data_IF_367851735965
#
_entry.id   IF_367851735965
#
_cell.length_a   1.000
_cell.length_b   1.000
_cell.length_c   1.000
_cell.angle_alpha   90.00
_cell.angle_beta   90.00
_cell.angle_gamma   90.00
#
_symmetry.space_group_name_H-M   'P 1'
#
loop_
_entity.id
_entity.type
_entity.pdbx_description
1 polymer ?
#
# COMPACT_ATOMS: atom_id res chain seq x y z
N UNK A 1 -37.44 28.99 61.50
CA UNK A 1 -37.92 27.59 60.90
C UNK A 1 -37.74 28.11 59.73
N UNK A 2 -36.85 27.99 58.67
CA UNK A 2 -36.84 27.75 56.98
C UNK A 2 -35.33 26.92 57.43
N UNK A 3 -35.87 25.57 56.71
CA UNK A 3 -35.03 24.31 56.04
C UNK A 3 -34.41 24.84 54.76
N UNK A 4 -33.07 24.50 54.47
CA UNK A 4 -32.99 24.24 53.21
C UNK A 4 -32.15 22.74 52.52
N UNK A 5 -32.69 21.94 52.04
CA UNK A 5 -32.08 21.07 52.16
C UNK A 5 -31.19 21.18 50.58
N UNK A 6 -30.35 20.44 50.39
CA UNK A 6 -28.90 20.42 49.40
C UNK A 6 -29.93 19.91 47.97
N UNK A 7 -30.17 20.32 46.90
CA UNK A 7 -30.10 19.88 45.88
C UNK A 7 -28.89 18.91 45.40
N UNK A 8 -29.74 18.14 45.17
CA UNK A 8 -28.95 16.93 44.52
C UNK A 8 -28.78 17.32 42.84
N UNK A 9 -28.04 17.83 42.43
CA UNK A 9 -27.73 17.66 41.26
C UNK A 9 -27.27 16.35 40.60
N UNK A 10 -27.83 15.56 39.50
CA UNK A 10 -27.79 14.14 38.93
C UNK A 10 -26.83 14.62 37.27
N UNK A 11 -25.76 15.40 37.60
CA UNK A 11 -24.97 15.19 36.51
C UNK A 11 -24.82 13.40 35.57
N UNK A 12 -26.02 13.78 34.77
CA UNK A 12 -25.62 12.92 33.45
C UNK A 12 -24.49 12.92 32.55
N UNK A 13 -23.66 12.57 33.20
CA UNK A 13 -22.35 12.06 31.77
C UNK A 13 -23.01 11.07 30.38
N UNK A 14 -23.28 12.05 29.56
CA UNK A 14 -23.18 11.13 28.42
C UNK A 14 -22.08 10.80 27.75
N UNK A 15 -21.65 9.89 27.87
CA UNK A 15 -20.48 9.55 26.96
C UNK A 15 -20.60 9.02 25.62
N UNK A 16 -21.08 9.68 24.73
CA UNK A 16 -21.32 10.29 23.22
C UNK A 16 -19.47 9.82 22.75
N UNK A 17 -19.31 8.46 22.88
CA UNK A 17 -17.86 8.21 22.17
C UNK A 17 -18.70 8.15 20.75
N UNK A 18 -18.21 9.39 20.31
CA UNK A 18 -18.06 9.40 19.03
C UNK A 18 -17.22 8.10 18.09
N UNK A 19 -17.36 7.15 17.22
CA UNK A 19 -16.15 6.27 16.78
C UNK A 19 -15.93 7.40 15.66
N UNK A 20 -14.64 7.75 16.04
CA UNK A 20 -14.36 8.80 14.85
C UNK A 20 -14.13 7.93 13.17
N UNK A 21 -15.51 8.81 12.62
CA UNK A 21 -15.92 8.73 11.57
C UNK A 21 -14.57 8.32 10.73
N UNK A 22 -14.08 7.68 9.90
CA UNK A 22 -13.09 7.73 8.61
C UNK A 22 -13.61 9.04 7.75
N UNK A 23 -12.33 9.38 7.82
CA UNK A 23 -11.95 10.83 6.81
C UNK A 23 -11.06 11.12 6.51
N UNK A 24 -10.93 11.63 5.27
CA UNK A 24 -9.42 12.55 4.98
C UNK A 24 -9.47 13.71 4.51
N UNK A 25 -8.36 14.42 4.33
CA UNK A 25 -7.85 15.94 3.56
C UNK A 25 -6.87 15.38 2.26
N UNK A 26 -7.05 16.11 1.51
CA UNK A 26 -6.09 15.65 -0.16
C UNK A 26 -5.44 17.33 -0.33
N UNK A 27 -4.13 17.05 -0.81
CA UNK A 27 -3.99 18.69 -1.13
C UNK A 27 -2.55 17.69 -2.18
N UNK A 28 -2.86 18.54 -3.61
CA UNK A 28 -1.52 17.93 -4.35
C UNK A 28 -0.89 19.21 -5.01
N UNK A 29 0.39 19.15 -6.07
CA UNK A 29 1.13 19.90 -6.63
C UNK A 29 1.59 19.40 -8.06
N UNK A 30 1.85 20.20 -8.67
CA UNK A 30 2.28 20.28 -9.84
C UNK A 30 3.41 20.70 -10.18
N UNK A 31 4.63 19.85 -9.90
CA UNK A 31 6.10 20.97 -10.09
C UNK A 31 6.02 21.81 -9.17
N UNK A 32 5.29 21.38 -8.00
CA UNK A 32 5.28 22.01 -6.01
C UNK A 32 4.39 23.14 -6.26
N UNK A 33 4.12 23.49 -7.47
CA UNK A 33 2.99 24.39 -7.40
C UNK A 33 1.21 23.67 -6.70
N UNK A 34 0.39 24.55 -6.16
CA UNK A 34 -0.54 23.73 -5.25
C UNK A 34 -1.54 23.64 -6.43
N UNK A 35 -1.98 22.30 -6.46
CA UNK A 35 -3.80 22.54 -7.71
C UNK A 35 -4.80 22.16 -6.77
N UNK A 36 -5.48 23.47 -7.04
CA UNK A 36 -6.46 23.99 -6.33
C UNK A 36 -7.72 22.54 -5.80
N UNK A 37 -8.21 22.80 -4.83
CA UNK A 37 -9.24 21.52 -4.60
C UNK A 37 -10.53 20.88 -5.39
N UNK A 38 -10.84 22.26 -6.72
CA UNK A 38 -11.83 21.98 -7.26
C UNK A 38 -11.43 20.90 -8.48
N UNK A 39 -9.88 20.76 -8.40
CA UNK A 39 -9.26 19.68 -9.95
C UNK A 39 -9.07 18.12 -9.41
N UNK A 40 -8.73 18.43 -7.75
CA UNK A 40 -8.53 17.39 -7.23
C UNK A 40 -9.54 16.64 -7.06
N UNK A 41 -9.51 14.99 -7.90
CA UNK A 41 -10.42 14.09 -8.18
C UNK A 41 -10.34 12.86 -7.84
N UNK A 42 -10.97 12.33 -6.72
CA UNK A 42 -11.07 10.97 -6.49
C UNK A 42 -12.16 10.49 -6.24
N UNK A 43 -12.16 8.92 -6.81
CA UNK A 43 -13.19 7.99 -6.52
C UNK A 43 -13.14 7.24 -6.05
N UNK A 44 -14.16 6.36 -5.18
CA UNK A 44 -14.30 5.41 -4.47
C UNK A 44 -13.75 4.13 -5.67
N UNK A 45 -12.74 3.61 -5.23
CA UNK A 45 -12.16 2.30 -5.74
C UNK A 45 -13.30 1.05 -5.14
N UNK A 46 -13.57 0.73 -6.81
CA UNK A 46 -14.36 -0.70 -6.85
C UNK A 46 -13.97 -1.73 -5.53
N UNK A 47 -14.97 -2.54 -4.41
CA UNK A 47 -14.53 -3.18 -3.30
C UNK A 47 -13.04 -4.50 -4.13
N UNK A 48 -12.40 -3.49 -3.21
CA UNK A 48 -11.10 -5.00 -3.28
C UNK A 48 -10.92 -5.13 -2.28
N UNK A 49 -10.81 -6.74 -2.06
CA UNK A 49 -10.15 -7.21 -0.33
C UNK A 49 -8.38 -7.09 -0.78
N UNK A 50 -8.55 -5.90 -0.25
CA UNK A 50 -6.91 -5.76 0.52
C UNK A 50 -6.23 -6.70 0.78
N UNK A 51 -5.03 -7.37 0.81
CA UNK A 51 -4.24 -8.28 1.67
C UNK A 51 -4.13 -9.56 1.16
N UNK A 52 -3.08 -10.57 2.02
CA UNK A 52 -2.47 -11.34 1.65
C UNK A 52 -3.60 -13.33 1.56
N UNK A 53 -3.74 -13.92 -0.21
CA UNK A 53 -4.19 -14.97 0.30
C UNK A 53 -3.74 -15.76 -0.11
N UNK A 54 -4.03 -16.91 0.63
CA UNK A 54 -3.22 -18.18 0.24
C UNK A 54 -1.49 -18.39 0.65
N UNK A 55 -1.58 -17.98 2.06
CA UNK A 55 -0.36 -17.91 2.60
C UNK A 55 0.40 -19.12 2.85
N UNK A 56 1.30 -19.58 1.98
CA UNK A 56 2.59 -20.84 2.41
C UNK A 56 3.74 -20.73 2.38
N UNK A 57 4.28 -20.23 3.68
CA UNK A 57 5.37 -20.36 4.22
C UNK A 57 5.56 -21.60 4.48
N UNK A 58 6.83 -22.03 4.50
CA UNK A 58 7.96 -22.99 4.87
C UNK A 58 9.00 -22.17 5.87
N UNK A 59 9.01 -22.53 7.11
CA UNK A 59 10.08 -21.64 7.76
C UNK A 59 11.25 -22.59 7.07
N UNK A 60 11.70 -22.11 6.47
CA UNK A 60 13.52 -22.69 6.37
C UNK A 60 14.19 -22.49 7.67
N UNK A 61 14.55 -23.84 8.83
CA UNK A 61 15.47 -23.66 9.89
C UNK A 61 16.83 -23.10 9.46
N UNK A 62 17.42 -22.74 10.23
CA UNK A 62 18.64 -21.80 10.02
C UNK A 62 19.68 -22.65 9.59
N UNK A 63 20.48 -22.55 8.53
CA UNK A 63 21.36 -23.26 7.68
C UNK A 63 22.21 -22.30 7.31
N UNK A 64 23.44 -22.44 7.91
CA UNK A 64 24.37 -20.86 7.73
C UNK A 64 24.72 -21.18 5.85
N UNK A 65 24.22 -20.50 5.08
CA UNK A 65 24.20 -20.35 3.88
C UNK A 65 24.06 -18.32 3.75
N UNK A 66 24.66 -18.05 2.66
CA UNK A 66 25.44 -16.43 2.30
C UNK A 66 23.95 -16.16 1.45
N UNK A 67 22.99 -15.70 2.50
CA UNK A 67 21.67 -15.03 2.49
C UNK A 67 20.98 -15.40 0.67
N UNK A 68 19.87 -16.72 0.82
CA UNK A 68 18.88 -16.71 0.18
C UNK A 68 17.76 -16.05 1.07
N UNK A 69 16.93 -15.44 0.91
CA UNK A 69 15.88 -14.95 1.22
C UNK A 69 15.04 -15.93 1.83
N UNK A 70 13.86 -15.83 2.49
CA UNK A 70 12.71 -16.67 2.98
C UNK A 70 11.79 -16.25 1.65
N UNK A 71 11.66 -17.45 0.79
CA UNK A 71 10.35 -17.76 0.10
C UNK A 71 9.52 -18.35 0.31
N UNK A 72 8.45 -17.72 0.06
CA UNK A 72 6.76 -17.40 0.89
C UNK A 72 5.70 -17.45 -1.17
N UNK A 73 5.06 -18.55 -0.80
CA UNK A 73 3.87 -18.27 -1.81
C UNK A 73 2.54 -17.78 -1.20
N UNK A 74 1.76 -17.13 -2.46
CA UNK A 74 0.49 -16.40 -2.35
C UNK A 74 -0.37 -16.57 -3.92
N UNK A 75 -1.42 -16.38 -3.29
CA UNK A 75 -2.35 -16.45 -4.72
C UNK A 75 -2.66 -15.22 -5.33
N UNK A 76 -2.09 -14.12 -4.58
CA UNK A 76 -2.15 -12.38 -5.03
C UNK A 76 -1.38 -11.33 -4.64
N UNK A 77 0.23 -11.72 -4.12
CA UNK A 77 0.82 -10.97 -3.58
C UNK A 77 1.98 -11.30 -4.16
N UNK A 78 3.12 -10.90 -4.49
CA UNK A 78 4.86 -11.12 -5.76
C UNK A 78 5.36 -10.09 -4.80
N UNK A 79 6.50 -10.08 -4.34
CA UNK A 79 7.32 -9.12 -3.81
C UNK A 79 8.22 -9.53 -2.27
N UNK A 80 8.47 -8.32 -2.06
CA UNK A 80 9.09 -8.00 -0.93
C UNK A 80 8.41 -7.69 0.09
N UNK A 81 8.02 -8.40 1.76
CA UNK A 81 7.74 -8.36 2.92
C UNK A 81 8.47 -8.38 4.48
N UNK A 82 8.96 -7.19 4.84
CA UNK A 82 9.88 -7.25 6.13
C UNK A 82 8.76 -7.32 7.17
N UNK A 83 9.16 -8.24 8.30
CA UNK A 83 8.65 -8.03 9.25
C UNK A 83 9.57 -7.19 10.53
N UNK A 84 8.63 -7.07 11.38
CA UNK A 84 8.85 -6.39 13.13
C UNK A 84 8.37 -6.44 13.98
N UNK A 85 8.59 -6.70 15.22
CA UNK A 85 7.97 -6.38 16.42
C UNK A 85 7.06 -5.52 16.45
N UNK A 86 6.10 -5.91 17.79
CA UNK A 86 4.65 -5.05 18.03
C UNK A 86 5.88 -4.02 18.91
N UNK A 87 6.93 -4.25 19.65
CA UNK A 87 7.81 -3.13 20.43
C UNK A 87 8.37 -2.39 19.68
N UNK A 88 8.17 -2.74 18.48
CA UNK A 88 9.26 -1.65 17.44
C UNK A 88 8.70 -1.60 16.09
N UNK A 89 7.90 -0.88 16.20
CA UNK A 89 6.37 -0.59 15.35
C UNK A 89 7.26 -0.03 14.02
N UNK A 90 6.86 -0.20 12.61
CA UNK A 90 6.53 0.83 11.33
C UNK A 90 6.03 2.01 11.89
N UNK A 91 6.55 3.13 11.46
CA UNK A 91 6.12 4.32 11.41
C UNK A 91 6.26 4.91 10.20
N UNK A 92 7.01 4.79 9.10
CA UNK A 92 6.90 4.66 7.72
C UNK A 92 7.22 3.81 6.94
N UNK A 93 6.46 3.84 5.69
CA UNK A 93 7.16 2.72 4.80
C UNK A 93 7.49 3.65 3.58
N UNK A 94 8.29 3.24 2.80
CA UNK A 94 8.47 4.14 1.58
C UNK A 94 9.03 3.35 0.27
N UNK A 95 8.94 3.72 -0.70
CA UNK A 95 9.61 2.85 -1.78
C UNK A 95 8.94 4.03 -3.19
N UNK A 96 10.51 3.27 -4.16
CA UNK A 96 10.10 4.06 -5.95
C UNK A 96 10.05 3.04 -6.11
N UNK A 97 8.83 3.01 -7.59
CA UNK A 97 8.97 1.82 -8.29
C UNK A 97 8.73 2.23 -9.53
N UNK A 98 9.00 1.74 -10.76
CA UNK A 98 8.63 2.26 -12.25
C UNK A 98 6.67 1.26 -12.34
N UNK A 99 5.30 2.50 -12.88
CA UNK A 99 4.61 1.46 -13.38
C UNK A 99 4.92 0.47 -14.42
N UNK A 100 4.32 -0.24 -14.38
CA UNK A 100 5.17 -1.58 -15.10
C UNK A 100 3.95 -1.40 -16.67
N UNK A 101 5.07 -1.25 -17.66
CA UNK A 101 4.04 -1.94 -19.05
C UNK A 101 3.18 -2.91 -18.90
N UNK A 102 2.22 -3.06 -18.83
CA UNK A 102 0.99 -3.83 -19.27
C UNK A 102 0.52 -4.57 -20.43
N UNK A 103 0.15 -6.26 -20.34
CA UNK A 103 -0.80 -6.62 -21.16
C UNK A 103 -1.13 -7.99 -20.68
N UNK A 104 -2.38 -7.93 -22.00
CA UNK A 104 -3.39 -8.86 -21.81
C UNK A 104 -2.98 -10.38 -21.64
N UNK A 105 -3.31 -11.33 -20.68
CA UNK A 105 -3.19 -12.63 -20.95
C UNK A 105 -3.80 -13.34 -21.22
N UNK A 106 -3.50 -13.70 -22.52
CA UNK A 106 -4.74 -14.73 -23.04
C UNK A 106 -4.69 -15.83 -22.26
N UNK A 107 -6.39 -16.33 -22.25
CA UNK A 107 -7.14 -17.18 -21.20
C UNK A 107 -7.12 -16.76 -19.83
N UNK A 108 -6.67 -15.75 -19.39
CA UNK A 108 -7.27 -14.98 -18.06
C UNK A 108 -8.45 -14.55 -18.00
N UNK A 109 -9.41 -14.35 -17.14
CA UNK A 109 -10.39 -14.13 -16.65
C UNK A 109 -10.02 -12.42 -16.69
N UNK A 110 -11.29 -11.70 -17.27
CA UNK A 110 -11.52 -10.39 -16.81
C UNK A 110 -12.56 -9.99 -15.38
N UNK A 111 -11.94 -8.38 -14.74
CA UNK A 111 -10.59 -8.10 -15.45
C UNK A 111 -9.75 -8.39 -15.35
N UNK A 112 -8.47 -8.11 -16.44
CA UNK A 112 -6.84 -8.54 -15.89
C UNK A 112 -6.17 -7.27 -15.15
N UNK A 113 -5.67 -7.40 -14.33
CA UNK A 113 -4.75 -5.91 -13.75
C UNK A 113 -3.58 -6.91 -13.27
N UNK A 114 -2.83 -5.86 -12.72
CA UNK A 114 -1.72 -6.00 -11.99
C UNK A 114 -1.47 -4.64 -11.02
N UNK A 115 -1.10 -4.79 -10.14
CA UNK A 115 -0.92 -3.06 -9.01
C UNK A 115 0.37 -3.81 -8.64
N UNK A 116 1.12 -2.32 -8.20
CA UNK A 116 2.41 -1.94 -8.03
C UNK A 116 2.46 -1.21 -6.75
N UNK A 117 2.91 -1.16 -5.34
CA UNK A 117 2.01 -0.73 -4.33
C UNK A 117 3.36 -0.80 -3.21
N UNK A 118 2.90 0.32 -2.17
CA UNK A 118 3.76 -0.03 -0.38
C UNK A 118 2.64 0.21 0.35
N UNK A 119 3.29 -1.02 1.12
CA UNK A 119 1.86 -0.97 2.27
C UNK A 119 2.54 -1.39 3.89
N UNK A 120 1.90 -0.97 4.58
CA UNK A 120 1.55 -1.62 6.03
C UNK A 120 0.94 -2.54 6.50
N UNK A 121 1.07 -3.28 7.20
CA UNK A 121 0.29 -4.52 7.33
C UNK A 121 -0.53 -5.65 6.53
N UNK A 122 -1.40 -5.98 6.84
CA UNK A 122 -1.76 -6.98 5.58
C UNK A 122 -1.05 -8.34 5.46
N UNK A 123 -0.67 -8.54 5.94
CA UNK A 123 0.22 -10.05 5.69
C UNK A 123 0.31 -10.62 7.04
N UNK A 124 0.68 -10.34 8.15
CA UNK A 124 0.43 -11.13 9.26
C UNK A 124 -0.31 -10.48 10.23
N UNK A 125 -0.38 -9.33 10.11
CA UNK A 125 -1.76 -8.62 10.98
C UNK A 125 -2.70 -8.55 9.79
N UNK A 126 -3.74 -9.70 9.27
CA UNK A 126 -4.51 -9.48 8.15
C UNK A 126 -5.75 -8.48 8.67
N UNK A 127 -6.03 -7.55 9.81
CA UNK A 127 -7.60 -7.40 9.99
C UNK A 127 -7.32 -6.19 9.06
N UNK A 128 -6.05 -5.20 8.88
CA UNK A 128 -6.20 -4.07 8.54
C UNK A 128 -4.72 -3.44 7.53
N UNK A 129 -5.00 -2.77 6.26
CA UNK A 129 -3.93 -2.76 5.56
C UNK A 129 -3.55 -1.45 5.11
N UNK A 130 -2.77 -0.45 5.52
CA UNK A 130 -2.86 0.80 4.67
C UNK A 130 -1.48 0.84 3.28
N UNK A 131 -2.02 0.48 1.60
CA UNK A 131 -1.51 1.10 1.34
C UNK A 131 -1.43 1.94 -0.16
N UNK A 132 -0.59 1.59 -1.31
CA UNK A 132 -0.70 3.12 -2.51
C UNK A 132 -0.21 2.54 -3.33
N UNK A 133 -0.33 2.78 -4.43
CA UNK A 133 0.51 2.61 -5.48
C UNK A 133 -0.35 2.73 -6.78
N UNK A 134 0.12 2.19 -7.93
CA UNK A 134 -0.43 2.29 -9.51
C UNK A 134 -1.19 0.47 -10.02
N UNK A 135 -1.76 0.80 -10.73
CA UNK A 135 -2.75 -0.82 -10.81
C UNK A 135 -3.01 -0.21 -12.52
N UNK A 136 -2.43 -1.47 -13.25
CA UNK A 136 -2.69 -1.51 -15.04
C UNK A 136 -3.90 -2.20 -14.85
N UNK A 137 -5.19 -2.16 -15.79
CA UNK A 137 -6.20 -2.30 -15.71
C UNK A 137 -6.91 -2.94 -17.29
N UNK A 138 -7.35 -3.98 -17.80
CA UNK A 138 -8.28 -4.39 -18.51
C UNK A 138 -9.47 -4.71 -18.05
N UNK A 139 -10.85 -4.03 -18.42
CA UNK A 139 -12.00 -4.23 -18.33
C UNK A 139 -12.66 -5.53 -19.24
N UNK A 140 -11.71 -5.51 -20.46
CA UNK A 140 -12.59 -6.74 -21.63
C UNK A 140 -11.07 -6.96 -22.73
N UNK A 141 -11.70 -8.20 -23.75
CA UNK A 141 -10.49 -8.09 -24.43
C UNK A 141 -10.38 -7.26 -25.32
N UNK A 142 -10.99 -6.06 -25.48
CA UNK A 142 -11.15 -5.44 -26.27
C UNK A 142 -10.99 -3.67 -25.91
N UNK A 143 -11.10 -3.97 -23.97
CA UNK A 143 -10.59 -2.60 -23.91
C UNK A 143 -8.87 -2.35 -23.74
N UNK A 144 -8.51 -0.76 -23.89
CA UNK A 144 -7.51 -0.11 -24.12
C UNK A 144 -6.88 -0.49 -22.03
N UNK A 145 -5.58 -0.28 -21.73
CA UNK A 145 -5.49 -0.09 -21.01
C UNK A 145 -5.45 0.68 -19.82
N UNK A 146 -5.65 0.40 -18.91
CA UNK A 146 -6.24 1.44 -17.76
C UNK A 146 -5.08 1.94 -16.78
N UNK A 147 -4.54 2.75 -16.65
CA UNK A 147 -3.82 3.00 -15.84
C UNK A 147 -4.12 4.01 -14.44
N UNK A 148 -4.22 3.75 -13.50
CA UNK A 148 -5.01 4.86 -12.39
C UNK A 148 -3.65 4.57 -11.09
N UNK A 149 -3.93 5.85 -10.57
CA UNK A 149 -3.35 5.65 -8.87
C UNK A 149 -4.18 5.64 -8.09
N UNK A 150 -3.91 5.36 -6.40
CA UNK A 150 -4.79 4.97 -5.86
C UNK A 150 -4.11 4.55 -4.29
N UNK A 151 -4.82 5.08 -3.08
CA UNK A 151 -4.53 4.34 -1.72
C UNK A 151 -5.86 3.59 -1.28
N UNK A 152 -5.57 3.08 -0.34
CA UNK A 152 -6.57 2.19 0.20
C UNK A 152 -6.12 2.04 1.94
N UNK A 153 -6.79 2.06 3.01
CA UNK A 153 -7.38 1.89 3.99
C UNK A 153 -7.89 0.82 4.36
N UNK A 154 -7.97 -1.14 4.46
CA UNK A 154 -8.53 -1.43 4.28
C UNK A 154 -9.16 -1.71 5.89
N UNK A 155 -10.30 -2.27 6.24
CA UNK A 155 -11.56 -2.47 5.19
C UNK A 155 -12.39 -0.78 5.20
N UNK A 156 -12.15 0.15 5.69
CA UNK A 156 -12.27 1.49 5.52
C UNK A 156 -12.86 2.20 4.16
N UNK A 157 -11.95 1.98 3.44
CA UNK A 157 -11.96 2.96 2.16
C UNK A 157 -10.56 2.66 1.30
N UNK A 158 -11.23 2.62 -0.29
CA UNK A 158 -10.07 2.79 -1.26
C UNK A 158 -10.69 3.76 -2.02
N UNK A 159 -9.38 4.98 -2.55
CA UNK A 159 -9.85 5.82 -3.77
C UNK A 159 -8.97 5.43 -4.98
N UNK A 160 -9.47 5.78 -6.38
CA UNK A 160 -8.81 6.11 -6.99
C UNK A 160 -8.35 7.56 -7.38
N UNK A 161 -7.33 8.00 -7.67
CA UNK A 161 -7.09 9.28 -7.95
C UNK A 161 -6.99 10.02 -9.40
N UNK A 162 -8.32 9.95 -10.42
CA UNK A 162 -8.55 9.83 -11.50
C UNK A 162 -7.78 11.49 -12.18
N UNK A 163 -7.43 12.12 -11.09
CA UNK A 163 -6.54 13.62 -11.67
C UNK A 163 -5.35 13.11 -11.58
N UNK A 164 -4.64 12.18 -11.80
CA UNK A 164 -3.05 12.17 -11.47
C UNK A 164 -3.05 11.42 -12.57
N UNK A 165 -2.26 11.50 -13.49
CA UNK A 165 -1.56 11.25 -14.53
C UNK A 165 -0.69 9.96 -14.41
N UNK A 166 -1.12 8.66 -15.06
CA UNK A 166 -0.10 7.51 -14.80
C UNK A 166 0.18 6.84 -16.35
N UNK A 167 1.47 7.11 -16.96
CA UNK A 167 1.42 6.59 -18.01
C UNK A 167 2.84 4.87 -17.73
N UNK A 168 3.06 4.26 -18.55
CA UNK A 168 4.26 3.11 -18.64
C UNK A 168 4.81 3.43 -18.45
N UNK A 169 6.06 3.20 -17.93
CA UNK A 169 7.58 3.37 -17.36
C UNK A 169 7.60 4.78 -16.51
N UNK A 170 6.79 5.61 -16.06
CA UNK A 170 6.69 6.30 -14.95
C UNK A 170 7.02 6.15 -14.16
N UNK A 171 7.94 6.53 -13.17
CA UNK A 171 8.52 6.58 -12.11
C UNK A 171 7.45 6.71 -10.71
N UNK A 172 7.01 6.18 -9.63
CA UNK A 172 6.33 6.36 -8.62
C UNK A 172 7.04 6.64 -7.37
N UNK A 173 7.17 7.52 -7.12
CA UNK A 173 7.67 7.71 -5.19
C UNK A 173 6.53 7.88 -4.62
N UNK A 174 6.11 6.47 -3.51
CA UNK A 174 5.19 6.48 -2.54
C UNK A 174 5.47 6.43 -1.26
N UNK A 175 5.11 6.92 -0.13
CA UNK A 175 5.51 7.31 1.24
C UNK A 175 4.50 6.88 2.02
N UNK A 176 4.17 6.19 3.39
CA UNK A 176 3.27 6.03 3.72
C UNK A 176 3.65 6.52 5.05
N UNK A 177 3.00 7.53 6.40
CA UNK A 177 3.05 7.42 7.03
C UNK A 177 2.21 8.01 8.40
N UNK A 178 2.42 6.65 9.05
CA UNK A 178 1.74 6.19 9.93
C UNK A 178 1.84 7.52 11.41
N UNK A 179 0.51 8.68 11.95
CA UNK A 179 1.04 9.47 13.03
C UNK A 179 0.30 8.60 14.09
N UNK A 180 -0.83 7.85 14.19
CA UNK A 180 -0.99 6.58 15.18
C UNK A 180 -1.11 5.37 14.57
N UNK A 181 -1.99 4.46 15.17
CA UNK A 181 -2.30 2.93 14.85
C UNK A 181 -3.53 3.20 13.49
N UNK A 182 -4.24 4.28 13.56
CA UNK A 182 -5.51 4.72 13.09
C UNK A 182 -5.59 5.76 12.20
N UNK A 183 -4.79 6.28 11.86
CA UNK A 183 -4.36 7.30 11.10
C UNK A 183 -2.81 8.07 10.51
N UNK A 184 -2.60 8.59 9.50
CA UNK A 184 -1.68 8.91 8.61
C UNK A 184 -1.56 9.46 7.85
N UNK A 185 -0.78 9.29 6.66
CA UNK A 185 -0.38 10.35 5.60
C UNK A 185 0.42 9.78 5.03
N UNK A 186 -0.53 9.40 3.16
CA UNK A 186 0.03 9.03 2.06
C UNK A 186 0.11 9.62 1.13
N UNK A 187 1.74 9.39 0.85
CA UNK A 187 2.14 10.84 -0.17
C UNK A 187 2.46 9.68 -1.67
N UNK A 188 1.77 10.11 -2.46
CA UNK A 188 2.16 9.31 -4.00
C UNK A 188 2.75 10.48 -4.92
N UNK A 189 3.72 9.95 -5.61
CA UNK A 189 4.92 11.32 -6.49
C UNK A 189 5.21 10.44 -7.73
N UNK A 190 4.15 10.96 -8.78
CA UNK A 190 4.87 10.43 -10.01
C UNK A 190 5.91 11.75 -10.38
N UNK A 191 7.47 10.75 -10.58
CA UNK A 191 8.10 11.57 -10.72
C UNK A 191 8.80 12.50 -12.03
N UNK A 192 8.28 11.79 -12.85
CA UNK A 192 8.23 12.06 -14.53
C UNK A 192 7.52 13.28 -14.96
N UNK A 193 6.54 13.54 -14.19
CA UNK A 193 5.36 14.22 -14.48
C UNK A 193 5.78 15.50 -13.18
N UNK A 194 5.96 15.02 -12.37
CA UNK A 194 6.19 16.60 -11.34
C UNK A 194 4.84 16.32 -10.31
N UNK A 195 4.17 15.34 -10.53
CA UNK A 195 2.59 15.86 -9.77
C UNK A 195 3.06 14.97 -8.60
N UNK A 196 2.53 15.14 -7.51
CA UNK A 196 2.13 14.72 -6.16
C UNK A 196 0.72 14.80 -5.30
N UNK A 197 0.03 14.00 -4.92
CA UNK A 197 -0.67 14.25 -4.05
C UNK A 197 -0.32 13.91 -2.82
N UNK A 198 -0.92 14.03 -1.70
CA UNK A 198 -0.46 13.76 -0.46
C UNK A 198 -2.23 13.59 0.40
N UNK A 199 -2.47 12.61 1.18
CA UNK A 199 -4.28 12.48 1.65
C UNK A 199 -3.28 12.00 2.81
N UNK A 200 -3.58 12.86 3.93
CA UNK A 200 -3.66 12.87 5.63
C UNK A 200 -5.30 12.03 5.66
N UNK A 201 -5.27 11.07 6.84
CA UNK A 201 -6.28 10.06 7.07
C UNK A 201 -6.24 9.89 8.43
N UNK A 202 -7.71 10.02 8.94
CA UNK A 202 -7.95 9.49 10.03
C UNK A 202 -9.30 8.77 10.60
N UNK A 203 -9.31 7.49 11.47
CA UNK A 203 -10.41 7.19 11.55
C UNK A 203 -10.55 6.01 11.32
N UNK A 204 -8.97 5.25 10.65
CA UNK A 204 -8.75 3.88 9.79
C UNK A 204 -9.41 2.59 10.70
N UNK A 205 -8.92 1.67 10.47
CA UNK A 205 -8.90 0.00 10.96
C UNK A 205 -7.56 -0.02 11.60
N UNK A 206 -7.52 -0.38 12.84
CA UNK A 206 -6.44 -0.10 13.99
C UNK A 206 -5.48 -1.38 12.99
N UNK A 207 -3.97 -0.43 12.84
CA UNK A 207 -3.07 -1.18 12.31
C UNK A 207 -2.14 -1.76 12.95
N UNK A 208 -1.16 -2.77 13.40
CA UNK A 208 -0.36 -3.41 13.87
C UNK A 208 0.78 -2.77 13.69
N UNK A 209 1.17 -2.06 12.18
CA UNK A 209 2.57 -1.54 12.19
C UNK A 209 3.75 -2.60 12.19
N UNK A 210 3.46 -3.66 11.79
CA UNK A 210 4.58 -5.00 11.97
C UNK A 210 4.64 -5.31 10.88
N UNK A 211 4.13 -5.65 10.01
CA UNK A 211 4.29 -5.77 8.31
C UNK A 211 4.76 -4.46 7.51
N UNK A 212 6.00 -4.34 6.28
CA UNK A 212 6.29 -3.48 5.36
C UNK A 212 6.13 -3.71 4.15
N UNK A 213 5.43 -3.77 3.12
CA UNK A 213 5.35 -4.50 1.89
C UNK A 213 5.94 -3.64 0.74
N UNK A 214 6.45 -4.22 -0.43
CA UNK A 214 6.50 -3.55 -1.43
C UNK A 214 6.54 -4.61 -2.64
N UNK A 215 5.12 -4.15 -3.21
CA UNK A 215 4.43 -5.72 -3.57
C UNK A 215 3.83 -5.18 -5.47
N UNK A 216 3.98 -6.19 -6.21
CA UNK A 216 2.84 -6.36 -7.29
C UNK A 216 1.57 -7.77 -6.89
N UNK A 217 0.94 -6.80 -7.43
CA UNK A 217 -0.12 -7.59 -6.57
C UNK A 217 -1.08 -8.20 -7.77
N UNK A 218 -1.96 -8.97 -7.47
CA UNK A 218 -3.30 -9.92 -8.55
C UNK A 218 -4.13 -8.65 -7.71
N UNK A 219 -4.82 -8.17 -7.84
CA UNK A 219 -6.24 -7.42 -7.33
C UNK A 219 -7.10 -8.36 -6.87
N UNK A 220 -8.01 -7.88 -5.95
CA UNK A 220 -9.49 -8.83 -6.18
C UNK A 220 -10.35 -7.45 -6.40
N UNK A 221 -10.98 -8.20 -7.56
CA UNK A 221 -12.39 -7.08 -7.82
C UNK A 221 -13.62 -7.62 -7.47
N UNK A 222 -14.48 -7.24 -6.66
CA UNK A 222 -15.73 -7.93 -6.09
C UNK A 222 -15.05 -8.99 -4.99
N UNK A 223 -15.78 -10.10 -5.51
CA UNK A 223 -15.74 -11.16 -4.50
C UNK A 223 -15.03 -12.18 -5.26
N UNK A 224 -13.78 -11.90 -6.53
CA UNK A 224 -13.03 -12.99 -7.20
C UNK A 224 -11.60 -12.16 -7.44
N UNK A 225 -10.32 -13.24 -7.31
CA UNK A 225 -9.30 -12.14 -8.01
C UNK A 225 -9.22 -11.97 -9.09
N UNK A 226 -8.78 -10.88 -10.13
CA UNK A 226 -8.61 -10.30 -11.26
C UNK A 226 -8.12 -11.49 -12.13
N UNK A 227 -7.77 -11.84 -13.44
CA UNK A 227 -7.27 -12.24 -14.14
C UNK A 227 -6.10 -11.44 -14.05
N UNK A 228 -4.34 -12.43 -14.01
CA UNK A 228 -3.55 -11.57 -13.85
C UNK A 228 -3.02 -11.26 -14.65
N UNK A 229 -2.66 -9.70 -15.26
CA UNK A 229 -2.42 -9.22 -15.85
C UNK A 229 -0.34 -9.59 -16.38
N UNK A 230 0.22 -9.27 -18.04
CA UNK A 230 1.20 -9.42 -17.87
C UNK A 230 1.88 -8.33 -17.75
N UNK A 231 3.06 -8.10 -17.25
CA UNK A 231 3.02 -6.57 -16.80
C UNK A 231 4.63 -6.83 -17.03
N UNK A 232 5.81 -5.92 -17.26
CA UNK A 232 6.87 -5.67 -17.93
C UNK A 232 7.84 -5.86 -16.02
N UNK A 233 9.18 -6.29 -16.21
CA UNK A 233 9.98 -6.61 -14.82
C UNK A 233 9.57 -4.75 -13.87
N UNK A 234 9.17 -5.23 -12.70
CA UNK A 234 9.08 -3.69 -11.99
C UNK A 234 9.96 -3.66 -10.70
N UNK A 235 10.82 -2.70 -10.72
CA UNK A 235 11.94 -2.25 -9.22
C UNK A 235 11.12 -1.91 -8.21
N UNK A 236 11.31 -2.49 -7.37
CA UNK A 236 11.12 -1.21 -5.76
C UNK A 236 12.89 -1.12 -5.69
N UNK A 237 12.71 0.22 -5.47
CA UNK A 237 14.66 1.12 -5.44
C UNK A 237 14.27 1.91 -4.12
N UNK A 238 15.27 2.34 -3.62
CA UNK A 238 15.36 3.31 -2.22
C UNK A 238 14.54 2.95 -1.21
N UNK A 239 13.80 1.21 -1.02
CA UNK A 239 13.03 1.13 -0.28
C UNK A 239 13.24 0.79 1.00
N UNK A 240 12.81 1.20 1.91
CA UNK A 240 12.86 1.25 3.44
C UNK A 240 11.41 1.29 4.47
N UNK A 241 11.79 0.75 5.66
CA UNK A 241 10.68 1.04 6.59
C UNK A 241 11.20 1.68 7.87
N UNK A 242 11.09 2.79 7.83
CA UNK A 242 11.45 3.24 9.04
C UNK A 242 10.87 3.13 10.65
N UNK A 243 11.47 2.65 11.69
CA UNK A 243 10.94 1.77 12.77
C UNK A 243 10.69 3.01 13.81
N UNK A 244 10.23 2.56 15.09
CA UNK A 244 9.37 3.15 16.35
C UNK A 244 10.65 4.15 16.92
N UNK A 245 11.67 3.17 17.27
CA UNK A 245 13.38 3.80 17.36
C UNK A 245 14.04 4.38 16.45
N UNK A 246 13.70 4.50 15.04
CA UNK A 246 14.21 5.31 14.11
C UNK A 246 15.33 4.26 13.68
N UNK A 247 15.54 3.14 13.40
CA UNK A 247 16.12 2.08 13.00
C UNK A 247 15.59 2.17 11.42
N UNK A 248 16.25 1.70 10.41
CA UNK A 248 15.62 1.98 9.22
C UNK A 248 15.63 -0.28 8.97
N UNK A 249 14.72 -0.79 8.97
CA UNK A 249 14.37 -2.23 8.19
C UNK A 249 14.13 -1.92 6.61
N UNK A 250 15.65 -2.34 5.79
CA UNK A 250 15.75 -2.30 4.43
C UNK A 250 15.21 -3.23 3.87
N UNK A 251 14.69 -3.64 2.26
CA UNK A 251 14.01 -4.44 1.57
C UNK A 251 14.92 -5.51 1.62
N UNK A 252 16.15 -5.67 2.14
CA UNK A 252 17.07 -6.55 1.56
C UNK A 252 17.08 -7.55 3.27
N UNK A 253 17.27 -8.80 2.88
CA UNK A 253 16.50 -10.03 3.80
C UNK A 253 15.37 -9.98 4.01
N UNK A 254 14.54 -9.57 3.67
CA UNK A 254 12.59 -9.68 3.62
C UNK A 254 12.34 -10.98 3.02
N UNK A 255 11.00 -11.54 3.57
CA UNK A 255 10.79 -12.51 2.79
C UNK A 255 9.85 -12.47 1.50
N UNK A 256 10.20 -12.84 0.26
CA UNK A 256 9.88 -13.00 -1.07
C UNK A 256 9.07 -13.63 -1.45
N UNK A 257 7.78 -13.15 -1.80
CA UNK A 257 6.47 -13.55 -1.81
C UNK A 257 6.18 -13.72 -3.55
N UNK A 258 5.74 -14.76 -3.63
CA UNK A 258 5.79 -15.23 -5.50
C UNK A 258 4.38 -15.77 -5.44
N UNK A 259 3.62 -15.74 -6.91
CA UNK A 259 2.70 -15.82 -7.46
C UNK A 259 2.97 -17.48 -8.58
N UNK A 260 2.59 -17.95 -7.96
CA UNK A 260 2.63 -19.72 -8.87
C UNK A 260 2.83 -19.39 -10.72
N UNK A 261 3.39 -19.55 -11.08
CA UNK A 261 3.21 -19.35 -12.75
C UNK A 261 2.64 -17.78 -13.48
N UNK A 262 2.98 -16.50 -12.34
CA UNK A 262 2.53 -15.62 -12.72
C UNK A 262 3.50 -14.55 -12.24
N UNK A 263 3.82 -14.45 -11.43
CA UNK A 263 5.34 -13.79 -10.97
C UNK A 263 6.28 -14.14 -9.72
N UNK A 264 7.47 -13.76 -10.58
CA UNK A 264 8.81 -14.04 -9.24
C UNK A 264 9.21 -12.65 -9.05
N UNK A 265 9.35 -13.04 -7.50
CA UNK A 265 10.62 -12.20 -6.64
C UNK A 265 11.52 -12.29 -6.22
N UNK A 266 12.63 -11.28 -6.36
CA UNK A 266 13.95 -11.98 -5.74
C UNK A 266 14.76 -10.45 -5.38
N UNK A 267 15.39 -10.54 -4.19
CA UNK A 267 16.36 -9.38 -4.64
C UNK A 267 17.47 -9.36 -5.30
N UNK A 268 17.55 -8.14 -5.99
CA UNK A 268 19.21 -7.63 -6.72
C UNK A 268 20.04 -7.05 -6.12
N UNK A 269 20.57 -7.10 -6.24
CA UNK A 269 22.20 -6.90 -5.88
C UNK A 269 22.97 -6.19 -6.84
N UNK A 270 22.63 -4.48 -6.76
CA UNK A 270 23.21 -3.53 -7.73
C UNK A 270 24.53 -3.32 -7.45
N UNK A 271 25.44 -3.68 -6.31
CA UNK A 271 26.47 -3.82 -6.09
C UNK A 271 27.84 -3.33 -6.91
N UNK A 272 27.51 -4.30 -8.00
CA UNK A 272 28.64 -4.60 -8.99
C UNK A 272 27.81 -3.40 -10.34
N UNK A 273 26.96 -2.92 -10.30
CA UNK A 273 26.18 -2.21 -11.05
C UNK A 273 27.08 -0.63 -11.64
N UNK A 274 27.92 -0.52 -11.70
CA UNK A 274 28.89 1.02 -12.11
C UNK A 274 27.35 2.19 -12.38
N UNK A 275 26.87 2.48 -11.53
CA UNK A 275 26.34 4.06 -11.74
C UNK A 275 26.40 5.05 -11.96
N UNK A 276 26.79 5.64 -13.28
CA UNK A 276 26.83 6.87 -13.84
C UNK A 276 26.09 7.84 -13.10
N UNK A 277 26.61 8.22 -11.72
CA UNK A 277 25.81 9.60 -11.04
C UNK A 277 25.99 10.75 -12.15
N UNK A 278 25.02 11.53 -12.89
CA UNK A 278 25.38 12.78 -13.58
C UNK A 278 25.32 14.09 -12.53
#
# INVERSE_FOLDING_TARGET
>A
MKWLGPSLLFLSLVFTQALAEFSFTVEATDNGVPIPQSEIKLEPLEPTIGGIIGNSSKPSAPSKVRRTNAVAWSSNWCGSVGHTTSTNQIKIVHGIFQHPGCTKRTGATYPQAAASWVGIDGNTHTSALFQAGTVCKFDTSTSSVVNQAWWQWVPNGAYTITSMPVAAGDQFEVTINTTSTTAGKVTITNVNQGISYSTTITGGATLARVDADWVIERPVYGSSLAGFARFSDTWFQSAYAKLSNNANLGILGTTQYQISGGCGSQEYDDSSLETWSA
#
